data_IF_828978797599
#
_entry.id   IF_828978797599
#
_cell.length_a   1.000
_cell.length_b   1.000
_cell.length_c   1.000
_cell.angle_alpha   90.00
_cell.angle_beta   90.00
_cell.angle_gamma   90.00
#
_symmetry.space_group_name_H-M   'P 1'
#
loop_
_entity.id
_entity.type
_entity.pdbx_description
1 polymer ?
#
# COMPACT_ATOMS: atom_id res chain seq x y z
N UNK A 1 1.72 -4.73 -24.87
CA UNK A 1 3.26 -4.84 -24.28
C UNK A 1 3.78 -4.28 -23.25
N UNK A 2 3.27 -3.87 -21.58
CA UNK A 2 3.89 -3.39 -20.65
C UNK A 2 5.24 -3.62 -20.14
N UNK A 3 6.18 -2.96 -20.53
CA UNK A 3 7.46 -3.70 -20.24
C UNK A 3 7.53 -3.34 -18.47
N UNK A 4 8.01 -4.20 -18.47
CA UNK A 4 8.41 -4.11 -16.90
C UNK A 4 9.99 -4.39 -16.04
N UNK A 5 10.49 -3.15 -16.07
CA UNK A 5 11.64 -3.20 -15.85
C UNK A 5 12.12 -1.68 -15.27
N UNK A 6 12.37 -1.38 -13.51
CA UNK A 6 12.40 -0.15 -12.91
C UNK A 6 11.16 0.52 -12.87
N UNK A 7 9.89 -0.11 -11.61
CA UNK A 7 9.56 0.07 -10.89
C UNK A 7 9.85 -0.07 -8.91
N UNK A 8 10.88 0.44 -8.63
CA UNK A 8 11.61 0.17 -7.41
C UNK A 8 10.33 0.70 -6.25
N UNK A 9 8.96 0.70 -6.93
CA UNK A 9 8.26 1.19 -5.70
C UNK A 9 6.76 0.26 -6.12
N UNK A 10 6.42 -0.22 -4.75
CA UNK A 10 5.58 -0.83 -4.93
C UNK A 10 4.08 -0.49 -5.47
N UNK A 11 3.86 -0.36 -6.67
CA UNK A 11 2.29 0.22 -7.80
C UNK A 11 2.24 -1.43 -8.34
N UNK A 12 0.37 -1.58 -8.01
CA UNK A 12 -0.35 -2.40 -8.31
C UNK A 12 -1.35 -1.76 -9.47
N UNK A 13 -1.63 -2.34 -10.40
CA UNK A 13 -2.89 -1.93 -11.47
C UNK A 13 -3.65 -2.71 -12.13
N UNK A 14 -4.90 -2.79 -11.88
CA UNK A 14 -5.94 -3.89 -11.83
C UNK A 14 -7.07 -3.22 -12.62
N UNK A 15 -7.65 -4.20 -13.35
CA UNK A 15 -9.47 -3.79 -13.89
C UNK A 15 -10.29 -2.95 -12.72
N UNK A 16 -10.20 -3.65 -11.68
CA UNK A 16 -10.49 -2.48 -10.56
C UNK A 16 -9.84 -1.42 -9.76
N UNK A 17 -9.03 -0.99 -10.53
CA UNK A 17 -8.36 0.00 -9.48
C UNK A 17 -6.61 0.08 -9.90
N UNK A 18 -6.33 1.23 -9.05
CA UNK A 18 -4.50 0.82 -9.62
C UNK A 18 -4.50 1.43 -7.50
N UNK A 19 -2.79 1.08 -7.53
CA UNK A 19 -2.82 1.40 -6.06
C UNK A 19 -1.05 1.47 -5.90
N UNK A 20 -0.88 2.62 -5.44
CA UNK A 20 0.77 2.75 -5.17
C UNK A 20 1.14 2.54 -3.30
N UNK A 21 1.99 1.89 -2.86
CA UNK A 21 2.67 1.71 -1.31
C UNK A 21 3.52 2.62 -1.25
N UNK A 22 3.54 2.83 -0.43
CA UNK A 22 5.11 4.45 -0.10
C UNK A 22 5.62 4.00 1.35
N UNK A 23 6.76 4.04 1.70
CA UNK A 23 7.26 2.81 2.98
C UNK A 23 8.72 2.79 2.89
N UNK A 24 9.27 2.48 3.89
CA UNK A 24 10.71 2.51 4.60
C UNK A 24 10.76 1.48 4.56
N UNK A 25 9.76 0.19 4.51
CA UNK A 25 10.10 -1.54 4.88
C UNK A 25 10.51 -2.18 3.40
N UNK A 26 11.24 -3.53 3.77
CA UNK A 26 11.62 -4.26 2.32
C UNK A 26 10.21 -3.83 1.41
N UNK A 27 11.47 -3.85 -0.14
CA UNK A 27 10.20 -4.25 -1.47
C UNK A 27 9.19 -4.89 -2.04
N UNK A 28 9.11 -6.45 -1.19
CA UNK A 28 8.20 -7.06 -0.91
C UNK A 28 7.07 -6.81 -0.18
N UNK A 29 7.46 -6.09 0.74
CA UNK A 29 6.09 -5.52 1.71
C UNK A 29 5.49 -4.52 1.24
N UNK A 30 6.26 -3.44 0.56
CA UNK A 30 5.27 -2.57 -0.47
C UNK A 30 4.73 -2.95 -1.56
N UNK A 31 5.41 -4.25 -1.97
CA UNK A 31 4.65 -5.02 -3.23
C UNK A 31 3.31 -5.68 -3.10
N UNK A 32 3.30 -6.29 -1.66
CA UNK A 32 2.25 -6.82 -0.64
C UNK A 32 0.97 -5.77 -0.46
N UNK A 33 1.66 -4.83 -0.25
CA UNK A 33 0.93 -3.75 0.15
C UNK A 33 -0.16 -3.17 -0.65
N UNK A 34 0.33 -3.11 -2.07
CA UNK A 34 -0.26 -2.90 -3.00
C UNK A 34 -1.42 -3.57 -4.00
N UNK A 35 -0.75 -4.90 -3.83
CA UNK A 35 -1.48 -5.98 -4.53
C UNK A 35 -2.97 -6.29 -3.38
N UNK A 36 -2.59 -6.10 -2.50
CA UNK A 36 -3.96 -6.84 -1.49
C UNK A 36 -4.51 -5.67 -1.22
N UNK A 37 -4.23 -4.13 -1.57
CA UNK A 37 -5.16 -2.89 -1.96
C UNK A 37 -6.18 -3.19 -3.06
N UNK A 38 -5.56 -3.34 -3.89
CA UNK A 38 -6.11 -3.60 -5.67
C UNK A 38 -7.02 -4.64 -5.37
N UNK A 39 -6.70 -5.98 -4.66
CA UNK A 39 -7.92 -6.89 -4.50
C UNK A 39 -8.95 -6.93 -3.10
N UNK A 40 -8.53 -5.74 -2.62
CA UNK A 40 -9.66 -5.54 -1.59
C UNK A 40 -10.59 -4.62 -2.59
N UNK A 41 -10.23 -3.52 -3.34
CA UNK A 41 -11.05 -3.07 -4.09
C UNK A 41 -11.57 -3.95 -5.34
N UNK A 42 -11.26 -5.24 -6.03
CA UNK A 42 -11.58 -5.98 -6.51
C UNK A 42 -12.68 -6.97 -6.24
N UNK A 43 -12.76 -7.49 -4.80
CA UNK A 43 -13.82 -7.45 -3.92
C UNK A 43 -15.02 -6.89 -3.71
N UNK A 44 -15.29 -5.55 -4.08
CA UNK A 44 -16.49 -4.41 -4.00
C UNK A 44 -16.11 -3.52 -2.49
N UNK A 45 -14.82 -3.51 -2.34
CA UNK A 45 -14.42 -2.68 -0.62
C UNK A 45 -14.75 -1.46 -1.74
N UNK A 46 -14.65 0.10 -0.80
CA UNK A 46 -14.57 1.39 -0.74
C UNK A 46 -13.20 1.40 -1.03
N UNK A 47 -12.39 2.34 -1.75
CA UNK A 47 -10.93 2.46 -2.52
C UNK A 47 -10.31 2.82 -0.32
N UNK A 48 -10.79 4.01 0.28
CA UNK A 48 -10.45 3.83 2.07
C UNK A 48 -10.34 2.52 2.48
N UNK A 49 -11.56 2.10 2.62
CA UNK A 49 -11.66 0.76 3.53
C UNK A 49 -10.21 -0.38 3.21
N UNK A 50 -10.68 -0.17 2.08
CA UNK A 50 -9.35 -0.96 1.25
C UNK A 50 -8.36 -0.44 1.95
N UNK A 51 -7.94 0.73 1.94
CA UNK A 51 -6.10 1.23 2.21
C UNK A 51 -5.86 0.74 3.40
N UNK A 52 -7.19 1.28 4.46
CA UNK A 52 -6.81 1.09 6.42
C UNK A 52 -6.52 -0.47 6.31
N UNK A 53 -7.36 -1.18 5.71
CA UNK A 53 -7.12 -2.91 5.90
C UNK A 53 -5.71 -3.43 5.78
N UNK A 54 -5.55 -3.20 4.34
CA UNK A 54 -4.23 -2.97 3.55
C UNK A 54 -3.31 -2.80 4.40
N UNK A 55 -3.04 -1.77 5.26
CA UNK A 55 -2.13 -0.84 5.89
C UNK A 55 -2.41 -1.75 7.63
N UNK A 56 -3.42 -1.83 7.96
CA UNK A 56 -3.13 -2.22 9.14
C UNK A 56 -2.70 -4.26 9.33
N UNK A 57 -3.32 -4.66 8.04
CA UNK A 57 -2.83 -6.48 7.89
C UNK A 57 -1.00 -6.00 7.50
N UNK A 58 -0.41 -5.36 6.94
CA UNK A 58 0.90 -5.18 6.82
C UNK A 58 1.46 -5.00 8.10
N UNK A 59 0.84 -3.70 8.77
CA UNK A 59 1.10 -3.38 9.95
C UNK A 59 1.74 -4.79 11.04
N UNK A 60 0.75 -5.22 11.24
CA UNK A 60 0.71 -6.91 11.61
C UNK A 60 1.37 -7.69 11.52
N UNK A 61 1.54 -7.98 10.53
CA UNK A 61 2.67 -9.08 9.61
C UNK A 61 3.83 -8.33 9.22
N UNK A 62 4.35 -7.40 9.47
CA UNK A 62 5.86 -6.93 9.10
C UNK A 62 6.23 -6.10 10.57
N UNK A 63 5.22 -5.45 11.27
CA UNK A 63 5.36 -4.53 12.04
C UNK A 63 6.19 -3.14 11.94
N UNK A 64 6.29 -3.10 10.52
CA UNK A 64 6.80 -2.09 9.58
C UNK A 64 5.71 -0.42 9.72
N UNK A 65 6.44 0.89 8.98
CA UNK A 65 5.34 1.81 8.63
C UNK A 65 5.45 1.63 7.16
N UNK A 66 4.51 1.79 6.64
CA UNK A 66 3.97 2.25 5.29
C UNK A 66 2.64 2.95 4.56
N UNK A 67 2.77 3.09 3.80
CA UNK A 67 1.39 3.85 3.20
C UNK A 67 1.13 3.48 2.17
N UNK A 68 -0.21 3.39 1.50
CA UNK A 68 -0.95 3.02 0.36
C UNK A 68 -1.72 4.04 -0.28
N UNK A 69 -1.81 4.79 -1.30
CA UNK A 69 -2.75 4.83 -2.09
C UNK A 69 -3.50 4.17 -2.84
N UNK A 70 -4.74 4.09 -3.15
CA UNK A 70 -5.62 3.01 -3.60
C UNK A 70 -6.62 4.12 -4.58
N UNK A 71 -6.86 4.00 -5.91
CA UNK A 71 -7.67 4.68 -7.02
C UNK A 71 -8.52 3.71 -7.75
N UNK A 72 -10.05 3.68 -7.40
CA UNK A 72 -10.64 3.24 -8.09
C UNK A 72 -11.54 3.41 -9.71
N UNK A 73 -11.71 2.64 -10.64
CA UNK A 73 -12.50 3.31 -11.60
C UNK A 73 -13.18 4.22 -11.97
N UNK A 74 -14.15 4.45 -10.80
CA UNK A 74 -15.18 5.40 -10.82
C UNK A 74 -14.35 7.03 -10.15
N UNK A 75 -13.47 6.68 -9.77
CA UNK A 75 -12.28 8.04 -9.69
C UNK A 75 -12.32 8.53 -7.82
N UNK A 76 -12.79 7.22 -7.85
CA UNK A 76 -12.44 7.63 -5.97
C UNK A 76 -11.45 7.08 -5.49
N UNK A 77 -10.53 7.98 -4.38
CA UNK A 77 -9.17 7.90 -3.94
C UNK A 77 -9.46 7.20 -2.85
N UNK A 78 -8.88 6.57 -2.48
CA UNK A 78 -8.73 5.98 -0.56
C UNK A 78 -7.23 6.11 -0.46
N UNK A 79 -6.57 6.49 0.97
CA UNK A 79 -5.50 6.57 1.43
C UNK A 79 -5.51 6.12 2.86
N UNK A 80 -4.39 5.17 3.14
CA UNK A 80 -4.14 5.24 4.33
C UNK A 80 -2.30 4.49 4.71
N UNK A 81 -2.09 5.23 6.01
CA UNK A 81 -0.65 5.36 6.04
C UNK A 81 -0.67 4.75 7.67
N UNK A 82 0.20 4.12 7.97
CA UNK A 82 0.52 3.58 9.60
C UNK A 82 2.08 4.12 9.97
N UNK A 83 2.52 4.95 9.06
CA UNK A 83 3.54 5.62 9.30
C UNK A 83 3.18 6.60 10.80
N UNK A 84 3.87 6.23 11.91
CA UNK A 84 3.67 6.35 12.84
C UNK A 84 4.33 7.82 12.57
N UNK A 85 4.04 8.86 13.29
CA UNK A 85 4.64 10.35 13.63
C UNK A 85 5.34 9.75 15.09
N UNK A 86 5.96 8.64 15.44
CA UNK A 86 6.90 8.12 16.34
C UNK A 86 8.52 8.11 15.89
N UNK A 87 8.93 9.13 15.44
CA UNK A 87 10.21 9.20 15.92
C UNK A 87 10.99 9.42 17.21
N UNK A 88 10.84 7.98 17.96
CA UNK A 88 11.53 7.62 18.74
C UNK A 88 12.67 7.41 17.58
N UNK A 89 13.69 8.10 17.56
CA UNK A 89 14.97 7.31 17.48
C UNK A 89 15.49 6.99 18.74
N UNK A 90 15.65 5.47 19.06
CA UNK A 90 16.75 5.24 19.63
C UNK A 90 17.58 4.52 18.47
N UNK A 91 18.44 5.87 18.16
CA UNK A 91 19.52 5.95 17.68
C UNK A 91 21.08 5.70 18.52
N UNK A 92 20.79 4.25 19.24
CA UNK A 92 22.59 4.52 19.57
C UNK A 92 22.93 3.55 18.34
N UNK A 93 23.95 3.98 18.01
CA UNK A 93 25.17 4.22 18.15
C UNK A 93 26.17 5.32 17.02
#
# INVERSE_FOLDING_TARGET
>A
MVNPHSATGGSDAGPAGAASATGHGEDIARTTLARQAVALLGGGHDPDEAAERAVSDLAASTGGTAGVIVVDPDGTAGTAHNAAAMGTSDARE
#
